data_IF_201945076803
#
_entry.id   IF_201945076803
#
_cell.length_a   1.000
_cell.length_b   1.000
_cell.length_c   1.000
_cell.angle_alpha   90.00
_cell.angle_beta   90.00
_cell.angle_gamma   90.00
#
_symmetry.space_group_name_H-M   'P 1'
#
loop_
_entity.id
_entity.type
_entity.pdbx_description
1 polymer ?
#
# COMPACT_ATOMS: atom_id res chain seq x y z
N UNK A 1 -14.26 2.38 6.26
CA UNK A 1 -13.10 2.39 5.39
C UNK A 1 -12.66 1.55 4.51
N UNK A 2 -12.48 0.06 5.48
CA UNK A 2 -12.40 -1.22 5.00
C UNK A 2 -12.26 -2.14 3.98
N UNK A 3 -13.70 -1.50 3.86
CA UNK A 3 -14.45 -1.90 2.68
C UNK A 3 -14.04 -1.39 1.37
N UNK A 4 -13.45 0.05 1.41
CA UNK A 4 -12.87 0.66 0.35
C UNK A 4 -11.71 -0.01 -0.07
N UNK A 5 -10.86 -1.18 0.28
CA UNK A 5 -9.94 -1.83 0.28
C UNK A 5 -10.38 -2.56 -1.02
N UNK A 6 -9.67 -2.20 -1.89
CA UNK A 6 -9.89 -3.44 -3.12
C UNK A 6 -9.79 -2.19 -4.59
N UNK A 7 -9.57 -3.03 -5.64
CA UNK A 7 -8.98 -2.69 -7.23
C UNK A 7 -7.58 -2.50 -7.22
N UNK A 8 -6.91 -1.87 -8.23
CA UNK A 8 -5.78 -1.22 -8.13
C UNK A 8 -5.61 -0.26 -7.36
N UNK A 9 -4.11 -0.72 -6.79
CA UNK A 9 -3.59 -0.11 -5.51
C UNK A 9 -1.88 0.41 -6.54
N UNK A 10 -2.32 1.92 -6.80
CA UNK A 10 -1.23 2.22 -7.46
C UNK A 10 -0.30 3.11 -6.24
N UNK A 11 0.97 2.87 -6.40
CA UNK A 11 2.25 3.60 -5.62
C UNK A 11 3.43 4.30 -6.28
N UNK A 12 3.52 5.62 -5.52
CA UNK A 12 4.21 6.74 -6.32
C UNK A 12 5.75 6.79 -6.39
N UNK A 13 6.63 6.89 -7.46
CA UNK A 13 8.16 6.74 -7.22
C UNK A 13 8.24 8.14 -7.92
N UNK A 14 8.78 8.68 -7.16
CA UNK A 14 9.27 10.62 -7.81
C UNK A 14 10.52 10.20 -8.52
N UNK A 15 11.69 9.14 -8.52
CA UNK A 15 12.64 8.73 -9.64
C UNK A 15 11.91 8.29 -11.02
N UNK A 16 10.84 8.25 -10.99
CA UNK A 16 10.23 7.80 -12.72
C UNK A 16 9.07 8.78 -12.88
N UNK A 17 7.98 9.87 -12.25
CA UNK A 17 6.94 10.26 -12.43
C UNK A 17 7.06 11.78 -11.54
N UNK A 18 6.33 12.41 -12.24
CA UNK A 18 6.19 13.53 -10.89
C UNK A 18 4.79 12.99 -9.98
N UNK A 19 4.71 13.15 -8.77
CA UNK A 19 4.12 12.30 -8.03
C UNK A 19 2.26 12.78 -8.01
N UNK A 20 2.54 13.94 -8.07
CA UNK A 20 0.78 14.91 -8.70
C UNK A 20 0.22 14.36 -10.13
N UNK A 21 1.27 14.42 -11.21
CA UNK A 21 0.93 14.45 -12.63
C UNK A 21 0.33 12.59 -12.20
N UNK A 22 0.82 11.90 -11.52
CA UNK A 22 0.54 10.38 -11.69
C UNK A 22 -0.35 10.07 -11.08
N UNK A 23 -0.49 11.00 -9.52
CA UNK A 23 -2.00 10.51 -8.80
C UNK A 23 -3.18 10.84 -10.06
N UNK A 24 -2.97 12.01 -10.11
CA UNK A 24 -4.12 12.58 -11.27
C UNK A 24 -4.51 11.57 -12.70
N UNK A 25 -3.78 10.84 -13.52
CA UNK A 25 -3.70 9.50 -14.46
C UNK A 25 -4.41 8.63 -13.82
N UNK A 26 -3.84 7.79 -12.78
CA UNK A 26 -4.34 6.77 -12.68
C UNK A 26 -5.94 7.09 -11.80
N UNK A 27 -5.82 8.10 -10.83
CA UNK A 27 -7.13 8.50 -10.78
C UNK A 27 -8.79 8.35 -11.47
N UNK A 28 -7.95 9.42 -12.90
CA UNK A 28 -8.76 9.23 -14.22
C UNK A 28 -9.11 7.44 -14.76
N UNK A 29 -8.03 7.00 -14.54
CA UNK A 29 -7.77 5.66 -15.13
C UNK A 29 -9.00 4.59 -14.10
N UNK A 30 -9.74 5.07 -13.25
CA UNK A 30 -10.34 4.37 -12.46
C UNK A 30 -9.86 3.60 -10.68
N UNK A 31 -8.34 3.83 -10.59
CA UNK A 31 -7.93 3.50 -9.49
C UNK A 31 -8.41 4.40 -7.88
N UNK A 32 -8.38 3.39 -7.04
CA UNK A 32 -9.39 3.80 -6.32
C UNK A 32 -8.60 4.28 -4.51
N UNK A 33 -7.43 3.74 -4.64
CA UNK A 33 -6.37 3.25 -4.12
C UNK A 33 -4.65 3.93 -3.98
N UNK A 34 -4.56 4.95 -3.68
CA UNK A 34 -2.98 5.77 -4.48
C UNK A 34 -2.05 5.42 -3.03
N UNK A 35 -1.06 5.20 -2.90
CA UNK A 35 0.36 5.43 -1.78
C UNK A 35 1.04 6.49 -2.57
N UNK A 36 1.34 7.58 -1.79
CA UNK A 36 2.60 8.50 -1.72
C UNK A 36 3.84 7.40 -1.09
N UNK A 37 4.70 7.38 -1.88
CA UNK A 37 5.89 7.03 -1.59
C UNK A 37 7.14 7.36 -1.95
N UNK A 38 8.45 8.46 -1.42
CA UNK A 38 8.91 9.00 -2.03
C UNK A 38 10.20 8.83 -0.86
N UNK A 39 10.91 7.83 -1.03
CA UNK A 39 12.18 7.34 0.36
C UNK A 39 13.29 8.63 0.92
N UNK A 40 12.80 9.10 -0.21
CA UNK A 40 14.60 10.14 -0.35
C UNK A 40 14.20 11.63 0.08
N UNK A 41 12.20 12.01 -0.32
CA UNK A 41 11.73 12.96 -0.17
C UNK A 41 12.16 13.98 1.34
N UNK A 42 12.68 14.97 1.96
CA UNK A 42 12.31 15.68 3.10
C UNK A 42 10.96 15.69 3.46
N UNK A 43 10.77 15.62 4.53
CA UNK A 43 9.08 15.67 5.59
C UNK A 43 8.21 16.99 5.12
N UNK A 44 8.87 18.33 4.50
CA UNK A 44 8.01 19.22 4.35
C UNK A 44 8.14 19.00 2.14
N UNK A 45 8.99 18.09 1.47
CA UNK A 45 8.26 17.68 0.01
C UNK A 45 7.05 16.74 0.41
N UNK A 46 7.24 15.47 0.96
CA UNK A 46 6.43 14.65 1.19
C UNK A 46 4.65 15.39 2.41
N UNK A 47 4.57 16.24 2.96
CA UNK A 47 3.71 17.32 3.21
C UNK A 47 2.87 18.03 2.11
N UNK A 48 3.88 18.69 1.51
CA UNK A 48 3.33 19.79 0.19
C UNK A 48 2.50 18.61 -0.90
N UNK A 49 3.44 17.00 -1.60
CA UNK A 49 2.73 16.50 -2.47
C UNK A 49 1.40 16.08 -1.68
N UNK A 50 1.63 15.28 -0.66
CA UNK A 50 0.63 14.67 0.30
C UNK A 50 -1.04 15.35 0.18
N UNK A 51 -0.70 16.77 0.57
CA UNK A 51 -1.91 17.46 1.16
C UNK A 51 -2.70 18.03 -0.81
N UNK A 52 -1.63 17.93 -1.96
CA UNK A 52 -2.02 18.29 -2.80
C UNK A 52 -2.12 16.72 -4.10
N UNK A 53 -2.08 15.50 -3.50
CA UNK A 53 -2.24 14.21 -3.56
C UNK A 53 -3.88 14.04 -2.75
N UNK A 54 -4.41 14.45 -1.32
CA UNK A 54 -4.98 14.32 -0.62
C UNK A 54 -6.32 15.14 -1.39
N UNK A 55 -5.81 16.05 -2.13
CA UNK A 55 -7.47 17.16 -2.52
C UNK A 55 -7.62 16.01 -3.42
N UNK A 56 -6.79 15.78 -4.67
CA UNK A 56 -7.28 14.90 -5.44
C UNK A 56 -7.94 13.92 -5.22
N UNK A 57 -7.67 12.84 -4.35
CA UNK A 57 -7.84 11.66 -3.93
C UNK A 57 -9.08 12.11 -3.73
N UNK A 58 -9.85 13.05 -2.81
CA UNK A 58 -10.82 13.15 -2.32
C UNK A 58 -12.14 13.22 -3.50
N UNK A 59 -11.94 13.92 -4.30
CA UNK A 59 -12.25 14.72 -6.14
C UNK A 59 -12.67 13.41 -6.30
N UNK A 60 -11.78 12.34 -6.57
CA UNK A 60 -12.26 10.64 -7.27
C UNK A 60 -13.03 9.81 -6.10
N UNK A 61 -13.58 10.08 -5.17
CA UNK A 61 -13.78 9.11 -4.01
C UNK A 61 -12.36 7.85 -3.74
N UNK A 62 -10.91 8.20 -4.14
CA UNK A 62 -9.97 7.44 -3.92
C UNK A 62 -9.67 7.38 -2.15
N UNK A 63 -8.92 6.38 -1.95
CA UNK A 63 -7.87 6.45 -0.93
C UNK A 63 -6.96 7.22 -1.10
N UNK A 64 -6.65 7.87 -0.38
CA UNK A 64 -4.73 8.14 -0.05
C UNK A 64 -4.25 7.52 1.02
N UNK A 65 -2.58 6.62 0.97
CA UNK A 65 -1.86 6.10 1.84
C UNK A 65 -0.42 6.65 1.95
N UNK A 66 -0.03 6.39 3.11
CA UNK A 66 1.43 7.11 2.71
C UNK A 66 2.37 6.01 3.33
N UNK A 67 3.84 5.96 2.96
CA UNK A 67 4.26 5.12 3.42
C UNK A 67 5.28 5.36 4.37
N UNK A 68 5.44 4.29 5.32
CA UNK A 68 6.17 4.39 6.48
C UNK A 68 5.87 5.70 7.38
N UNK A 69 5.42 6.74 6.88
CA UNK A 69 5.50 7.87 7.98
C UNK A 69 4.11 8.16 8.13
N UNK A 70 3.88 7.74 9.59
CA UNK A 70 2.80 8.17 10.53
C UNK A 70 2.56 9.35 10.51
N UNK A 71 3.40 9.83 10.63
CA UNK A 71 3.07 11.41 11.48
C UNK A 71 2.92 12.54 10.63
N UNK A 72 3.58 12.27 8.61
CA UNK A 72 3.17 12.85 7.84
C UNK A 72 1.43 12.24 7.30
N UNK A 73 1.21 10.74 7.31
CA UNK A 73 0.16 10.82 7.06
C UNK A 73 -1.39 11.14 8.15
N UNK A 74 -0.74 11.44 9.54
CA UNK A 74 -1.65 12.16 10.32
C UNK A 74 -2.40 13.71 9.94
N UNK A 75 -0.62 14.59 9.77
CA UNK A 75 -0.68 15.84 9.54
C UNK A 75 -1.36 16.51 8.48
N UNK A 76 -1.77 15.50 7.41
CA UNK A 76 -2.13 15.66 5.70
C UNK A 76 -3.83 14.71 6.28
N UNK A 77 -3.90 14.30 7.02
CA UNK A 77 -5.61 13.62 7.12
C UNK A 77 -5.24 12.49 6.14
N UNK A 78 -4.46 11.70 5.79
CA UNK A 78 -4.39 10.85 4.84
C UNK A 78 -5.57 9.21 5.14
N UNK A 79 -5.96 8.34 4.55
CA UNK A 79 -6.75 7.85 4.75
C UNK A 79 -6.07 6.45 5.56
N UNK A 80 -4.94 6.26 5.19
CA UNK A 80 -3.60 5.43 6.28
C UNK A 80 -2.58 5.66 5.94
N UNK A 81 -1.66 4.62 6.41
CA UNK A 81 -0.16 4.52 6.51
C UNK A 81 0.07 3.23 6.05
N UNK A 82 0.89 2.97 5.35
CA UNK A 82 1.62 1.45 5.04
C UNK A 82 3.22 1.44 5.37
N UNK A 83 3.29 0.26 6.23
CA UNK A 83 4.37 -0.14 7.19
C UNK A 83 5.01 -0.97 6.68
N UNK A 84 6.45 -1.52 6.52
CA UNK A 84 7.27 -1.92 6.50
C UNK A 84 8.00 -3.16 7.59
N UNK A 85 8.20 -4.17 7.83
CA UNK A 85 8.62 -4.78 8.62
C UNK A 85 9.74 -4.59 9.77
N UNK A 86 10.46 -3.16 9.48
CA UNK A 86 11.47 -2.13 9.92
C UNK A 86 10.90 -0.96 10.77
N UNK A 87 9.54 -0.84 10.03
CA UNK A 87 9.39 1.09 10.37
C UNK A 87 8.71 0.23 11.79
N UNK A 88 7.59 1.52 12.16
CA UNK A 88 7.33 1.80 13.20
C UNK A 88 5.95 0.03 13.35
N UNK A 89 6.31 -0.50 14.39
CA UNK A 89 5.27 -1.29 15.22
C UNK A 89 4.17 -1.28 14.82
N UNK A 90 3.00 -1.88 14.13
CA UNK A 90 1.56 -2.12 14.36
C UNK A 90 0.51 -1.86 15.55
N UNK A 91 1.40 -2.43 16.75
CA UNK A 91 0.72 -1.76 17.78
C UNK A 91 0.39 -0.61 18.34
N UNK A 92 2.02 -0.20 18.17
CA UNK A 92 2.12 1.33 18.43
C UNK A 92 1.60 2.46 17.49
N UNK A 93 1.79 2.42 15.65
CA UNK A 93 0.87 2.80 15.15
C UNK A 93 -0.47 2.89 15.57
N UNK A 94 -1.15 2.03 15.05
CA UNK A 94 -2.49 1.65 16.08
C UNK A 94 -2.66 2.44 17.35
N UNK A 95 -2.08 2.60 18.13
CA UNK A 95 -2.06 3.55 19.50
C UNK A 95 -1.91 4.81 19.65
N UNK A 96 -1.49 5.11 18.76
CA UNK A 96 -1.27 7.18 18.12
C UNK A 96 -1.94 7.17 17.05
N UNK A 97 -2.37 6.52 15.85
CA UNK A 97 -3.22 6.46 15.19
C UNK A 97 -4.82 6.23 15.43
N UNK A 98 -5.09 5.67 16.63
CA UNK A 98 -6.56 4.68 16.95
C UNK A 98 -6.70 3.97 15.89
N UNK A 99 -8.34 4.71 15.36
CA UNK A 99 -9.17 4.31 14.55
C UNK A 99 -9.07 5.23 13.34
N UNK A 100 -8.44 6.22 13.33
CA UNK A 100 -8.13 7.26 12.24
C UNK A 100 -7.50 7.20 11.09
N UNK A 101 -6.51 5.98 11.07
CA UNK A 101 -6.03 5.34 9.74
C UNK A 101 -6.41 4.30 10.10
N UNK A 102 -6.24 3.51 8.25
CA UNK A 102 -6.34 2.60 8.13
C UNK A 102 -4.33 2.26 7.80
N UNK A 103 -4.64 0.91 8.50
CA UNK A 103 -2.80 0.61 8.34
C UNK A 103 -2.67 -0.67 8.01
N UNK A 104 -2.11 -0.48 6.55
CA UNK A 104 -1.51 -1.50 5.73
C UNK A 104 0.04 -1.96 5.91
N UNK A 105 0.27 -3.33 5.82
CA UNK A 105 1.81 -3.49 6.26
C UNK A 105 2.21 -4.50 5.14
N UNK A 106 3.20 -4.78 4.66
CA UNK A 106 4.19 -5.62 3.95
C UNK A 106 3.97 -6.63 4.50
N UNK A 107 4.46 -7.79 3.85
CA UNK A 107 4.12 -9.42 4.70
C UNK A 107 5.35 -10.46 2.88
N UNK A 108 6.19 -10.87 3.61
CA UNK A 108 6.87 -11.87 2.53
C UNK A 108 5.82 -13.53 2.64
N UNK A 109 5.91 -13.89 4.07
CA UNK A 109 5.95 -14.66 4.89
C UNK A 109 4.61 -15.40 5.52
N UNK A 110 3.80 -16.06 5.66
CA UNK A 110 2.46 -16.46 6.69
C UNK A 110 3.05 -16.11 7.97
N UNK A 111 3.80 -16.47 8.44
CA UNK A 111 4.02 -16.31 9.79
C UNK A 111 3.96 -14.58 9.91
N UNK A 112 4.47 -13.69 9.16
CA UNK A 112 4.61 -12.10 9.49
C UNK A 112 3.39 -11.72 8.75
N UNK A 113 2.21 -12.22 7.70
CA UNK A 113 0.85 -11.84 7.60
C UNK A 113 -0.26 -12.06 8.63
N UNK A 114 0.20 -13.20 9.67
CA UNK A 114 -0.48 -13.77 11.06
C UNK A 114 -0.31 -12.51 11.77
N UNK A 115 1.08 -12.21 12.09
CA UNK A 115 1.50 -11.48 12.72
C UNK A 115 0.63 -9.98 12.64
N UNK A 116 1.26 -9.27 11.34
CA UNK A 116 0.27 -8.28 11.32
C UNK A 116 -0.85 -8.02 12.01
N UNK A 117 -1.63 -9.00 10.87
CA UNK A 117 -3.19 -9.45 11.22
C UNK A 117 -3.87 -9.27 12.19
N UNK A 118 -3.08 -10.04 13.72
CA UNK A 118 -3.41 -10.17 15.03
C UNK A 118 -3.13 -9.20 15.60
N UNK A 119 -1.62 -8.00 14.87
CA UNK A 119 -1.36 -6.75 15.86
C UNK A 119 -2.55 -5.71 15.62
N UNK A 120 -3.55 -5.90 14.60
CA UNK A 120 -4.76 -5.13 13.72
C UNK A 120 -3.73 -4.17 13.02
N UNK A 121 -3.35 -5.08 11.59
CA UNK A 121 -3.13 -4.58 10.37
C UNK A 121 -4.79 -4.29 9.75
N UNK A 122 -4.87 -3.58 9.23
CA UNK A 122 -6.19 -3.37 8.31
C UNK A 122 -6.02 -4.18 6.51
N UNK A 123 -5.16 -4.17 6.15
CA UNK A 123 -4.42 -5.00 5.16
C UNK A 123 -3.17 -5.39 4.91
N UNK A 124 -2.56 -6.45 4.09
CA UNK A 124 -1.57 -6.73 3.08
C UNK A 124 -1.02 -6.42 2.09
N UNK A 125 0.25 -6.07 2.46
CA UNK A 125 0.61 -5.92 0.55
C UNK A 125 1.44 -7.35 0.78
N UNK A 126 1.75 -7.84 -0.34
CA UNK A 126 2.56 -9.32 -0.25
C UNK A 126 2.97 -9.05 -1.61
N UNK A 127 4.77 -9.33 -1.24
CA UNK A 127 5.06 -9.49 -2.57
C UNK A 127 7.10 -9.54 -2.21
N UNK A 128 8.01 -9.35 -3.45
CA UNK A 128 7.75 -9.34 -4.49
C UNK A 128 6.98 -10.34 -5.04
N UNK A 129 5.45 -10.23 -5.95
CA UNK A 129 5.16 -11.37 -6.64
C UNK A 129 6.44 -11.72 -7.91
N UNK A 130 6.88 -10.60 -8.66
CA UNK A 130 7.66 -10.67 -9.36
C UNK A 130 8.45 -10.43 -9.62
N UNK A 131 9.76 -10.59 -10.10
CA UNK A 131 11.04 -10.10 -10.59
C UNK A 131 10.36 -8.26 -10.84
N UNK A 132 11.10 -7.03 -10.37
CA UNK A 132 11.34 -5.60 -10.44
C UNK A 132 12.53 -5.11 -9.65
N UNK A 133 12.83 -3.86 -10.61
CA UNK A 133 13.79 -3.12 -10.61
C UNK A 133 13.40 -1.88 -9.81
N UNK A 134 12.01 -1.97 -9.61
CA UNK A 134 11.74 -0.10 -8.83
C UNK A 134 11.80 -0.24 -7.41
N UNK A 135 11.84 -1.70 -6.52
CA UNK A 135 12.47 -1.52 -5.62
C UNK A 135 13.79 -2.94 -5.29
N UNK A 136 14.98 -2.03 -4.82
CA UNK A 136 15.87 -2.78 -4.86
C UNK A 136 16.58 -3.67 -4.23
N UNK A 137 15.44 -3.37 -2.87
CA UNK A 137 15.76 -4.14 -1.83
C UNK A 137 14.00 -5.06 -1.94
N UNK A 138 13.83 -5.42 -3.11
CA UNK A 138 12.75 -6.27 -2.67
C UNK A 138 12.73 -7.56 -2.41
N UNK A 139 13.91 -8.28 -2.55
CA UNK A 139 14.07 -10.18 -2.47
C UNK A 139 13.83 -10.81 -3.31
N UNK A 140 14.01 -11.97 -2.86
CA UNK A 140 13.32 -12.65 -4.13
C UNK A 140 11.76 -13.30 -4.59
N UNK A 141 11.37 -13.09 -5.78
CA UNK A 141 9.82 -13.11 -5.98
C UNK A 141 9.17 -14.60 -5.24
N UNK A 142 8.27 -14.00 -4.48
CA UNK A 142 7.28 -14.96 -3.58
C UNK A 142 6.07 -15.65 -4.19
N UNK A 143 5.72 -14.86 -5.39
CA UNK A 143 4.56 -15.56 -6.33
C UNK A 143 3.69 -14.93 -5.99
N UNK A 144 2.27 -15.79 -7.10
CA UNK A 144 0.90 -15.72 -6.99
C UNK A 144 0.59 -16.18 -5.63
N UNK A 145 1.04 -17.79 -5.70
CA UNK A 145 0.89 -18.88 -4.78
C UNK A 145 0.77 -17.99 -3.09
N UNK A 146 1.62 -17.49 -2.84
CA UNK A 146 1.63 -16.67 -1.52
C UNK A 146 0.75 -16.57 -1.23
N UNK A 147 0.27 -15.18 -1.79
CA UNK A 147 -1.18 -14.81 -1.85
C UNK A 147 -2.07 -15.82 -1.02
N UNK A 148 -2.67 -17.17 -1.62
CA UNK A 148 -3.11 -17.99 -1.39
C UNK A 148 -3.59 -18.50 0.19
N UNK A 149 -2.43 -18.48 0.25
CA UNK A 149 -1.45 -19.39 1.09
C UNK A 149 -1.72 -18.50 2.87
N UNK A 150 -1.41 -16.98 2.64
CA UNK A 150 -1.91 -16.03 3.41
C UNK A 150 -3.53 -16.12 3.41
N UNK A 151 -4.25 -16.02 2.27
CA UNK A 151 -5.45 -15.96 2.71
C UNK A 151 -6.37 -17.03 3.73
N UNK A 152 -5.75 -18.28 3.45
CA UNK A 152 -5.70 -19.14 4.55
C UNK A 152 -5.94 -18.79 5.81
N UNK A 153 -5.07 -17.97 6.30
CA UNK A 153 -4.91 -17.77 7.60
C UNK A 153 -5.19 -16.16 8.12
N UNK A 154 -5.45 -15.33 7.25
CA UNK A 154 -5.97 -14.34 7.42
C UNK A 154 -7.19 -13.80 7.26
N UNK A 155 -8.05 -13.17 7.78
CA UNK A 155 -9.45 -12.52 6.86
C UNK A 155 -9.53 -11.35 6.71
N UNK A 156 -8.60 -10.25 6.66
CA UNK A 156 -8.09 -9.16 6.07
C UNK A 156 -7.73 -9.23 4.76
N UNK A 157 -8.17 -7.63 3.97
CA UNK A 157 -7.69 -8.06 2.32
C UNK A 157 -5.82 -8.13 2.15
N UNK A 158 -5.71 -8.50 1.15
CA UNK A 158 -4.51 -8.94 0.81
C UNK A 158 -4.25 -8.18 -0.76
N UNK A 159 -3.20 -7.20 -0.78
CA UNK A 159 -2.71 -7.02 -2.22
C UNK A 159 -1.43 -7.82 -2.68
N UNK A 160 -1.25 -8.10 -3.77
CA UNK A 160 0.35 -8.44 -5.09
C UNK A 160 0.63 -7.01 -4.84
N UNK A 161 2.00 -7.15 -4.84
CA UNK A 161 3.07 -5.84 -5.43
C UNK A 161 4.28 -6.66 -6.07
N UNK A 162 4.65 -5.89 -6.64
CA UNK A 162 6.15 -6.25 -7.77
C UNK A 162 6.34 -6.95 -8.66
N UNK A 163 6.54 -6.54 -9.87
CA UNK A 163 6.66 -6.78 -10.78
C UNK A 163 5.59 -7.20 -11.51
N UNK A 164 4.38 -5.94 -11.15
CA UNK A 164 3.01 -7.01 -11.54
C UNK A 164 2.65 -5.78 -12.98
N UNK A 165 2.22 -6.80 -14.00
CA UNK A 165 2.55 -5.70 -15.51
C UNK A 165 1.20 -6.54 -15.90
N UNK A 166 0.30 -5.63 -17.06
CA UNK A 166 -0.78 -6.24 -17.80
C UNK A 166 -1.22 -7.66 -17.89
N UNK A 167 -0.13 -7.95 -18.48
CA UNK A 167 0.40 -9.49 -18.90
C UNK A 167 0.20 -10.78 -17.72
N UNK A 168 0.69 -10.13 -16.43
CA UNK A 168 0.84 -11.11 -15.47
C UNK A 168 -0.35 -10.92 -14.54
N UNK A 169 -0.84 -9.82 -14.34
CA UNK A 169 -2.10 -9.28 -13.39
C UNK A 169 -2.69 -10.32 -12.79
N UNK A 170 -3.51 -10.93 -14.12
CA UNK A 170 -4.47 -12.02 -13.91
C UNK A 170 -4.40 -13.05 -13.00
N UNK A 171 -2.76 -13.58 -13.15
CA UNK A 171 -2.12 -14.37 -12.76
C UNK A 171 -2.24 -14.12 -10.84
N UNK A 172 -1.90 -12.65 -10.33
CA UNK A 172 -2.34 -12.67 -9.12
C UNK A 172 -3.28 -12.29 -8.22
N UNK A 173 -4.69 -11.82 -9.57
CA UNK A 173 -6.06 -11.96 -9.26
C UNK A 173 -6.63 -13.32 -9.34
N UNK A 174 -6.27 -14.66 -9.82
CA UNK A 174 -6.48 -15.97 -8.98
C UNK A 174 -5.53 -15.89 -8.39
N UNK A 175 -4.65 -15.72 -7.46
CA UNK A 175 -4.34 -16.40 -6.50
C UNK A 175 -4.84 -15.55 -5.30
N UNK A 176 -5.88 -15.03 -5.72
CA UNK A 176 -6.95 -14.33 -4.85
C UNK A 176 -6.76 -12.92 -3.92
N UNK A 177 -5.92 -12.23 -4.92
CA UNK A 177 -5.94 -10.47 -4.27
C UNK A 177 -7.28 -10.09 -4.73
N UNK A 178 -7.38 -8.95 -3.36
CA UNK A 178 -8.40 -8.05 -4.06
C UNK A 178 -8.52 -7.55 -4.71
N UNK A 179 -7.64 -7.29 -6.19
CA UNK A 179 -7.79 -6.51 -7.36
C UNK A 179 -8.83 -7.41 -8.61
N UNK A 180 -10.27 -6.39 -8.06
CA UNK A 180 -11.25 -6.59 -8.92
C UNK A 180 -11.32 -5.17 -9.73
#
# INVERSE_FOLDING_TARGET
MRERLCGVYVITEPSLADPLESTEQVLRGGARLVQLRAKSATTRQLITWGQAMRDRTRQYNALLIVNDRLDVALAIEADGVHLGQDDLPVPLARRIAGNRLLIGVSAETVEEARQAASEGADYLGVGPMFTTVTKPDAGTPVGPARIRQIKQVVGIPVFGIGGIQPENALQVLQGGSRAS
#
